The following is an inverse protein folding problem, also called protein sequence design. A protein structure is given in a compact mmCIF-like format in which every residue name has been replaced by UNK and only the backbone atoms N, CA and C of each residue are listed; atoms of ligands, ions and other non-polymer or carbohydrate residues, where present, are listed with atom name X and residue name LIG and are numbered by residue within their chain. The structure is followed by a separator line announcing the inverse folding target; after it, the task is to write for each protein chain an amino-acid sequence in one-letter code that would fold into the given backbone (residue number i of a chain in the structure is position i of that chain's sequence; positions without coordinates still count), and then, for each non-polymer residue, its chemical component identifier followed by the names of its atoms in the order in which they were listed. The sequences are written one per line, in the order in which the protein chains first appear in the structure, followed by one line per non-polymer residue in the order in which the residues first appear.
data_IF_506834006739
#
_entry.id   IF_506834006739
#
_cell.length_a   1.000
_cell.length_b   1.000
_cell.length_c   1.000
_cell.angle_alpha   90.00
_cell.angle_beta   90.00
_cell.angle_gamma   90.00
#
_symmetry.space_group_name_H-M   'P 1'
#
loop_
_entity.id
_entity.type
_entity.pdbx_description
1 polymer ?
#
# COMPACT_ATOMS: atom_id res chain seq x y z
N UNK A 1 38.87 41.99 31.33
CA UNK A 1 39.79 41.17 30.90
C UNK A 1 38.41 39.99 31.41
N UNK A 2 37.13 40.53 30.06
CA UNK A 2 36.24 39.66 30.03
C UNK A 2 35.90 38.51 29.15
N UNK A 3 36.09 37.00 29.59
CA UNK A 3 36.04 35.66 28.97
C UNK A 3 34.78 35.89 28.60
N UNK A 4 34.26 35.94 27.25
CA UNK A 4 32.92 35.22 26.58
C UNK A 4 33.01 34.17 26.10
N UNK A 5 32.14 33.36 27.21
CA UNK A 5 31.81 31.84 26.54
C UNK A 5 30.96 31.13 25.50
N UNK A 6 31.43 31.44 24.24
CA UNK A 6 30.43 30.65 23.05
C UNK A 6 30.38 29.60 23.64
N UNK A 7 28.81 29.44 23.89
CA UNK A 7 28.54 27.95 24.13
C UNK A 7 28.35 27.78 22.65
N UNK A 8 28.87 26.67 22.08
CA UNK A 8 28.47 26.09 20.50
C UNK A 8 27.49 25.04 21.35
N UNK A 9 26.35 24.90 20.72
CA UNK A 9 25.83 24.18 21.09
C UNK A 9 25.34 23.65 19.70
N UNK A 10 25.93 22.62 19.53
CA UNK A 10 26.05 21.31 18.90
C UNK A 10 24.34 21.03 18.84
N UNK A 11 23.97 21.04 18.09
CA UNK A 11 22.36 20.45 17.09
C UNK A 11 23.26 19.00 16.94
N UNK A 12 23.26 18.09 17.86
CA UNK A 12 23.20 16.86 17.44
C UNK A 12 22.08 16.63 16.48
N UNK A 13 21.76 16.39 15.18
CA UNK A 13 20.78 15.82 14.90
C UNK A 13 20.98 14.70 14.95
N UNK A 14 20.34 14.00 15.75
CA UNK A 14 20.10 12.82 16.21
C UNK A 14 19.77 12.09 14.63
N UNK A 15 20.05 11.23 14.04
CA UNK A 15 19.33 10.07 12.96
C UNK A 15 17.89 9.43 13.86
N UNK A 16 17.50 9.55 12.98
CA UNK A 16 15.92 8.63 13.54
C UNK A 16 16.13 7.60 12.64
N UNK A 17 15.37 5.93 13.64
CA UNK A 17 15.82 4.91 12.91
C UNK A 17 15.20 4.82 11.40
N UNK A 18 13.92 5.96 11.10
CA UNK A 18 13.15 5.80 9.64
C UNK A 18 14.21 6.08 9.11
N UNK A 19 15.40 7.55 9.47
CA UNK A 19 16.29 7.68 7.87
C UNK A 19 17.44 6.91 8.41
N UNK A 20 17.62 6.32 8.87
CA UNK A 20 18.43 4.86 9.08
C UNK A 20 17.83 3.92 7.96
N UNK A 21 17.22 3.32 8.36
CA UNK A 21 16.21 2.44 7.71
C UNK A 21 16.79 2.94 5.95
N UNK A 22 16.01 4.13 5.66
CA UNK A 22 15.78 4.76 4.15
C UNK A 22 17.24 5.02 3.72
N UNK A 23 18.56 4.72 4.35
CA UNK A 23 19.60 5.01 4.00
C UNK A 23 20.29 3.88 3.89
N UNK A 24 19.87 2.57 4.16
CA UNK A 24 20.20 0.92 3.77
C UNK A 24 19.63 0.34 2.81
N UNK A 25 18.34 0.84 2.46
CA UNK A 25 17.18 0.04 1.49
C UNK A 25 17.63 0.30 0.13
N UNK A 26 17.32 -0.64 -0.58
CA UNK A 26 17.14 -0.26 -2.26
C UNK A 26 16.42 1.15 -2.47
N UNK A 27 17.01 1.81 -3.56
CA UNK A 27 16.68 3.16 -3.74
C UNK A 27 15.31 3.11 -4.90
N UNK A 28 14.65 4.24 -4.58
CA UNK A 28 13.16 3.83 -5.18
C UNK A 28 12.93 4.30 -6.23
N UNK A 29 14.42 5.48 -6.97
CA UNK A 29 14.78 6.05 -7.95
C UNK A 29 13.61 7.22 -7.99
N UNK A 30 14.20 7.61 -9.60
CA UNK A 30 13.52 9.25 -9.48
C UNK A 30 12.44 9.07 -9.84
N UNK A 31 11.82 8.64 -10.26
CA UNK A 31 10.43 8.16 -10.77
C UNK A 31 9.83 8.26 -9.60
N UNK A 32 9.85 7.21 -8.84
CA UNK A 32 8.80 7.27 -7.45
C UNK A 32 9.52 8.18 -6.48
N UNK A 33 10.53 9.06 -6.22
CA UNK A 33 10.41 10.24 -5.55
C UNK A 33 9.67 11.42 -6.28
N UNK A 34 9.54 11.94 -7.33
CA UNK A 34 8.88 12.44 -8.14
C UNK A 34 7.51 12.26 -8.31
N UNK A 35 6.51 11.22 -8.09
CA UNK A 35 5.56 10.74 -7.81
C UNK A 35 5.12 11.17 -6.55
N UNK A 36 5.97 10.74 -5.30
CA UNK A 36 5.73 10.53 -4.04
C UNK A 36 5.77 12.19 -3.84
N UNK A 37 6.80 13.19 -4.54
CA UNK A 37 6.59 14.67 -4.03
C UNK A 37 5.14 15.29 -4.89
N UNK A 38 5.04 14.87 -5.79
CA UNK A 38 4.17 15.57 -6.56
C UNK A 38 2.33 15.12 -5.89
N UNK A 39 2.23 13.60 -5.06
CA UNK A 39 1.53 13.35 -3.86
C UNK A 39 1.43 14.42 -2.89
N UNK A 40 2.39 14.51 -2.49
CA UNK A 40 2.46 15.88 -1.16
C UNK A 40 2.20 16.65 -1.83
N UNK A 41 2.10 17.29 -2.84
CA UNK A 41 1.84 18.56 -3.64
C UNK A 41 0.63 19.09 -3.97
N UNK A 42 -0.18 18.12 -4.66
CA UNK A 42 -0.99 18.07 -5.66
C UNK A 42 -2.19 17.35 -4.61
N UNK A 43 -1.98 16.72 -3.51
CA UNK A 43 -3.40 15.76 -2.91
C UNK A 43 -3.48 15.85 -1.72
N UNK A 44 -4.86 15.76 -1.15
CA UNK A 44 -5.15 16.38 0.28
C UNK A 44 -4.99 16.18 1.31
N UNK A 45 -4.55 14.04 0.89
CA UNK A 45 -3.83 13.03 2.00
C UNK A 45 -2.61 12.22 1.96
N UNK A 46 -1.81 13.42 1.72
CA UNK A 46 -0.29 12.64 0.83
C UNK A 46 0.29 11.62 1.85
N UNK A 47 0.06 11.53 3.47
CA UNK A 47 0.53 10.39 3.83
C UNK A 47 -0.36 8.87 3.50
N UNK A 48 -1.31 8.52 2.58
CA UNK A 48 -1.98 7.81 2.10
C UNK A 48 -1.12 7.20 1.25
N UNK A 49 -0.19 7.50 0.66
CA UNK A 49 0.79 7.05 -0.05
C UNK A 49 1.55 6.02 0.75
N UNK A 50 2.18 4.79 0.44
CA UNK A 50 3.09 3.70 1.04
C UNK A 50 4.56 4.25 1.10
N UNK A 51 5.14 5.23 0.77
CA UNK A 51 6.51 5.44 0.83
C UNK A 51 7.23 4.48 0.19
N UNK A 52 8.70 5.18 0.62
CA UNK A 52 9.77 4.34 -0.16
C UNK A 52 10.20 3.20 0.52
N UNK A 53 10.02 2.72 1.95
CA UNK A 53 9.67 1.77 2.55
C UNK A 53 9.38 0.17 2.31
N UNK A 54 7.91 0.76 2.58
CA UNK A 54 6.98 0.02 1.98
C UNK A 54 6.34 -0.37 0.53
N UNK A 55 7.22 0.66 0.00
CA UNK A 55 7.20 0.34 -1.64
C UNK A 55 8.40 -0.72 -2.00
N UNK A 56 9.48 -0.81 -1.14
CA UNK A 56 10.56 -1.42 -1.60
C UNK A 56 10.27 -2.92 -0.76
N UNK A 57 10.03 -3.05 0.26
CA UNK A 57 9.17 -4.20 1.03
C UNK A 57 7.92 -5.24 -0.43
N UNK A 58 7.42 -4.22 -0.54
CA UNK A 58 6.18 -4.84 -1.34
C UNK A 58 6.84 -5.37 -2.76
N UNK A 59 7.99 -4.45 -3.79
CA UNK A 59 8.52 -5.00 -4.76
C UNK A 59 8.98 -6.18 -4.31
N UNK A 60 9.94 -6.36 -3.11
CA UNK A 60 10.80 -7.66 -2.54
C UNK A 60 9.45 -8.62 -2.25
N UNK A 61 8.41 -8.62 -2.04
CA UNK A 61 7.34 -9.34 -1.96
C UNK A 61 6.80 -10.25 -3.57
N UNK A 62 6.76 -9.21 -4.24
CA UNK A 62 6.41 -9.77 -5.62
C UNK A 62 7.55 -10.45 -6.08
N UNK A 63 8.94 -10.15 -5.97
CA UNK A 63 10.30 -10.33 -6.71
C UNK A 63 10.44 -12.23 -5.92
N UNK A 64 10.26 -11.81 -4.47
CA UNK A 64 10.18 -13.72 -3.83
C UNK A 64 8.51 -14.24 -4.27
N UNK A 65 7.83 -13.90 -4.18
CA UNK A 65 6.26 -15.02 -4.84
C UNK A 65 6.49 -14.91 -6.57
N UNK A 66 6.76 -14.50 -7.49
CA UNK A 66 6.82 -14.41 -8.56
C UNK A 66 5.51 -14.64 -9.05
N UNK A 67 4.65 -13.86 -8.90
CA UNK A 67 3.33 -13.84 -9.28
C UNK A 67 3.01 -13.51 -10.36
N UNK A 68 2.00 -14.24 -11.15
CA UNK A 68 1.98 -13.94 -12.29
C UNK A 68 0.60 -12.62 -12.74
N UNK A 69 -0.36 -12.90 -11.98
CA UNK A 69 -1.73 -11.75 -11.45
C UNK A 69 -1.41 -11.15 -10.43
N UNK A 70 -1.77 -10.12 -9.92
CA UNK A 70 -1.31 -8.94 -8.71
C UNK A 70 -3.03 -8.31 -8.87
N UNK A 71 -3.79 -8.50 -7.84
CA UNK A 71 -4.33 -7.73 -7.21
C UNK A 71 -4.26 -6.55 -6.39
N UNK A 72 -4.41 -5.18 -6.56
CA UNK A 72 -4.07 -4.11 -5.65
C UNK A 72 -6.24 -3.56 -5.69
N UNK A 73 -6.21 -3.46 -4.43
CA UNK A 73 -7.74 -2.68 -3.67
C UNK A 73 -6.83 -1.70 -3.20
N UNK A 74 -6.92 -0.10 -3.51
CA UNK A 74 -6.63 0.86 -3.40
C UNK A 74 -5.74 1.57 -4.53
N UNK A 75 -5.53 2.10 -5.30
CA UNK A 75 -4.51 2.50 -5.86
C UNK A 75 -4.18 4.12 -5.28
N UNK A 76 -4.81 4.55 -4.71
CA UNK A 76 -4.45 6.64 -4.77
C UNK A 76 -3.79 7.33 -5.72
N UNK A 77 -2.37 7.41 -5.22
CA UNK A 77 -1.59 8.08 -5.99
C UNK A 77 -0.74 7.17 -7.14
N UNK A 78 -0.85 5.94 -6.93
CA UNK A 78 -0.13 4.78 -7.97
C UNK A 78 0.98 4.13 -7.49
N UNK A 79 1.38 4.55 -5.99
CA UNK A 79 3.14 4.69 -6.04
C UNK A 79 3.45 2.89 -5.43
N UNK A 80 2.56 2.46 -4.74
CA UNK A 80 2.24 0.91 -4.21
C UNK A 80 2.39 0.18 -5.38
N UNK A 81 1.04 0.64 -6.33
CA UNK A 81 1.23 -0.06 -7.76
C UNK A 81 2.22 -0.11 -8.88
N UNK A 82 3.03 1.16 -8.73
CA UNK A 82 4.26 0.92 -9.60
C UNK A 82 5.48 0.32 -8.80
N UNK A 83 5.78 -0.18 -7.56
CA UNK A 83 6.30 -0.61 -6.62
C UNK A 83 6.01 -2.27 -6.83
N UNK A 84 5.05 -2.84 -6.68
CA UNK A 84 4.18 -3.87 -7.11
C UNK A 84 5.07 -4.43 -8.77
N UNK A 85 4.44 -3.49 -9.62
CA UNK A 85 4.43 -3.64 -11.10
C UNK A 85 6.13 -3.90 -11.11
N UNK A 86 6.97 -3.37 -10.74
CA UNK A 86 8.76 -3.37 -10.89
C UNK A 86 9.01 -4.25 -10.30
N UNK A 87 7.93 -5.37 -9.47
CA UNK A 87 8.58 -6.41 -8.52
C UNK A 87 7.97 -7.83 -9.96
N UNK A 88 7.25 -7.42 -10.54
CA UNK A 88 6.39 -8.53 -11.64
C UNK A 88 7.72 -9.16 -12.60
N UNK A 89 7.29 -10.12 -12.68
CA UNK A 89 7.99 -10.89 -14.07
C UNK A 89 7.60 -10.49 -14.89
N UNK A 90 7.80 -10.70 -16.05
CA UNK A 90 7.93 -9.96 -17.68
C UNK A 90 6.32 -10.13 -18.29
N UNK A 91 5.59 -11.49 -17.99
CA UNK A 91 4.65 -11.33 -18.18
C UNK A 91 3.43 -11.38 -17.02
N UNK A 92 3.98 -10.68 -15.99
CA UNK A 92 3.03 -10.20 -15.06
C UNK A 92 2.33 -9.43 -14.93
N UNK A 93 1.21 -9.08 -14.67
CA UNK A 93 0.05 -8.49 -14.62
C UNK A 93 -0.44 -7.92 -13.09
N UNK A 94 -0.56 -6.57 -12.85
CA UNK A 94 -1.31 -6.18 -11.80
C UNK A 94 -2.31 -5.59 -12.30
N UNK A 95 -3.45 -5.40 -11.53
CA UNK A 95 -5.08 -5.35 -11.61
C UNK A 95 -5.27 -3.92 -10.17
N UNK A 96 -5.50 -3.18 -10.27
CA UNK A 96 -5.25 -1.99 -9.03
C UNK A 96 -6.84 -1.38 -9.59
N UNK A 97 -7.60 -1.09 -8.24
CA UNK A 97 -8.61 -0.55 -8.24
C UNK A 97 -8.35 0.58 -7.32
N UNK A 98 -9.35 1.50 -7.82
CA UNK A 98 -9.58 2.70 -7.30
C UNK A 98 -10.95 3.21 -6.94
N UNK A 99 -11.38 3.98 -5.67
CA UNK A 99 -12.84 3.88 -5.52
C UNK A 99 -13.37 4.93 -5.98
N UNK A 100 -11.80 6.04 -5.76
CA UNK A 100 -12.31 7.67 -6.01
C UNK A 100 -11.96 7.90 -7.38
N UNK A 101 -13.34 8.22 -7.85
CA UNK A 101 -12.52 9.01 -9.78
C UNK A 101 -12.13 10.09 -9.73
N UNK A 102 -12.30 10.73 -8.82
CA UNK A 102 -11.31 12.12 -8.61
C UNK A 102 -10.06 11.98 -9.14
N UNK A 103 -9.50 10.87 -7.98
CA UNK A 103 -7.96 10.02 -7.83
C UNK A 103 -7.63 10.00 -9.34
N UNK A 104 -8.46 9.77 -10.54
CA UNK A 104 -7.76 9.22 -11.55
C UNK A 104 -7.26 10.21 -12.52
N UNK A 105 -7.41 11.31 -12.63
CA UNK A 105 -6.33 12.38 -13.02
C UNK A 105 -5.31 13.18 -12.67
N UNK A 106 -4.78 12.60 -11.72
CA UNK A 106 -3.81 12.57 -10.69
C UNK A 106 -3.05 11.07 -11.26
N UNK A 107 -3.72 9.85 -11.02
CA UNK A 107 -3.12 8.57 -11.10
C UNK A 107 -2.43 7.89 -12.20
N UNK A 108 -3.93 7.73 -13.37
CA UNK A 108 -3.33 7.62 -14.78
C UNK A 108 -2.33 7.77 -15.46
N UNK A 109 -1.93 9.73 -15.42
CA UNK A 109 -0.86 10.36 -15.73
C UNK A 109 0.43 9.47 -15.43
N UNK A 110 0.49 9.39 -14.17
CA UNK A 110 1.44 8.55 -13.53
C UNK A 110 2.13 6.96 -13.75
N UNK A 111 0.68 6.24 -13.56
CA UNK A 111 0.93 4.86 -13.72
C UNK A 111 1.32 4.70 -15.50
N UNK A 112 0.54 5.00 -16.52
CA UNK A 112 0.85 5.13 -17.91
C UNK A 112 1.78 5.66 -18.71
N UNK A 113 2.58 6.84 -17.89
CA UNK A 113 4.17 7.55 -17.76
C UNK A 113 5.44 6.23 -17.42
N UNK A 114 4.66 5.32 -16.83
CA UNK A 114 5.88 4.66 -16.38
C UNK A 114 6.57 3.61 -17.14
N UNK A 115 7.58 3.13 -16.83
CA UNK A 115 8.50 1.96 -17.85
C UNK A 115 7.69 0.75 -17.52
N UNK A 116 6.52 0.70 -16.39
CA UNK A 116 5.77 -0.42 -16.36
C UNK A 116 4.17 -0.65 -16.60
N UNK A 117 3.85 0.58 -17.54
CA UNK A 117 2.68 0.93 -18.26
C UNK A 117 1.85 -0.11 -18.67
N UNK A 118 2.59 -1.02 -19.25
CA UNK A 118 1.96 -2.32 -19.90
C UNK A 118 1.94 -3.54 -19.22
N UNK A 119 2.32 -3.26 -17.92
CA UNK A 119 2.37 -3.95 -16.61
C UNK A 119 0.72 -3.85 -15.67
N UNK A 120 0.40 -2.66 -16.04
CA UNK A 120 -0.66 -2.28 -14.95
C UNK A 120 -2.11 -1.63 -15.70
N UNK A 121 -3.20 -2.59 -15.21
CA UNK A 121 -4.58 -1.87 -15.47
C UNK A 121 -5.44 -1.63 -14.31
N UNK A 122 -5.85 -0.43 -14.37
CA UNK A 122 -6.08 0.63 -13.84
C UNK A 122 -7.71 0.52 -13.99
N UNK A 123 -8.40 0.33 -12.57
CA UNK A 123 -10.50 0.51 -12.46
C UNK A 123 -10.77 1.29 -12.27
N UNK A 124 -11.03 2.31 -12.24
CA UNK A 124 -11.96 3.35 -11.42
C UNK A 124 -13.31 2.57 -10.86
N UNK A 125 -13.43 2.65 -9.91
CA UNK A 125 -15.12 2.24 -9.45
C UNK A 125 -14.46 1.21 -8.14
N UNK A 126 -15.99 0.79 -7.54
CA UNK A 126 -15.49 -0.50 -6.25
C UNK A 126 -14.90 -1.76 -6.56
N UNK A 127 -13.99 -2.19 -6.04
CA UNK A 127 -13.42 -3.54 -6.47
C UNK A 127 -13.87 -4.78 -5.84
N UNK A 128 -15.18 -4.83 -5.19
CA UNK A 128 -15.77 -5.94 -4.45
C UNK A 128 -17.16 -5.88 -5.54
N UNK A 129 -17.51 -5.13 -6.35
CA UNK A 129 -18.55 -5.16 -7.86
C UNK A 129 -17.48 -5.45 -9.23
N UNK A 130 -16.15 -5.10 -8.93
CA UNK A 130 -15.67 -4.93 -10.48
C UNK A 130 -14.77 -6.23 -10.66
N UNK A 131 -14.17 -7.03 -9.66
CA UNK A 131 -13.07 -8.09 -9.12
C UNK A 131 -13.96 -9.58 -9.86
N UNK A 132 -15.30 -9.90 -9.45
CA UNK A 132 -15.89 -10.84 -9.49
C UNK A 132 -15.88 -11.42 -11.17
N UNK A 133 -16.44 -10.03 -11.74
CA UNK A 133 -16.68 -9.62 -12.75
C UNK A 133 -15.77 -9.93 -13.91
N UNK A 134 -14.26 -9.89 -13.90
CA UNK A 134 -13.39 -10.35 -14.24
C UNK A 134 -12.92 -11.49 -14.58
N UNK A 135 -13.73 -12.68 -14.01
CA UNK A 135 -13.41 -13.92 -13.82
C UNK A 135 -11.64 -14.12 -14.27
N UNK A 136 -11.07 -13.54 -13.14
CA UNK A 136 -9.56 -13.55 -13.30
C UNK A 136 -9.20 -14.00 -12.04
N UNK A 137 -8.21 -15.13 -11.69
CA UNK A 137 -7.80 -15.88 -10.43
C UNK A 137 -6.23 -15.04 -10.36
N UNK A 138 -6.21 -14.76 -8.78
CA UNK A 138 -5.35 -13.83 -8.57
C UNK A 138 -3.80 -14.83 -7.88
N UNK A 139 -2.78 -14.29 -7.76
CA UNK A 139 -1.76 -15.41 -7.20
C UNK A 139 -1.15 -14.40 -5.83
N UNK A 140 -1.38 -13.30 -5.59
CA UNK A 140 -1.33 -12.69 -4.94
C UNK A 140 -2.28 -11.01 -4.86
N UNK A 141 -2.58 -10.60 -3.75
CA UNK A 141 -3.55 -9.62 -3.48
C UNK A 141 -2.53 -8.74 -2.50
N UNK A 142 -2.64 -7.12 -2.80
CA UNK A 142 -2.22 -6.51 -1.59
C UNK A 142 -4.07 -5.57 -1.17
N UNK A 143 -4.25 -5.59 -0.27
CA UNK A 143 -5.12 -4.99 0.32
C UNK A 143 -4.70 -3.68 1.38
N UNK A 144 -5.33 -2.26 0.75
CA UNK A 144 -5.62 -1.07 0.95
C UNK A 144 -6.19 -0.27 0.96
N UNK A 145 -7.54 -1.00 0.88
CA UNK A 145 -8.56 0.15 0.92
C UNK A 145 -9.55 0.98 1.94
N UNK A 146 -10.64 1.14 2.07
CA UNK A 146 -11.56 1.31 2.75
C UNK A 146 -11.87 0.13 4.02
N UNK A 147 -11.07 0.72 5.16
CA UNK A 147 -11.01 -0.35 6.23
C UNK A 147 -12.15 -0.98 7.08
N UNK A 148 -13.20 0.04 6.45
CA UNK A 148 -14.82 -0.79 7.12
C UNK A 148 -15.17 -2.29 6.56
N UNK A 149 -14.52 -2.14 5.14
CA UNK A 149 -14.69 -3.37 4.14
C UNK A 149 -13.67 -4.38 4.25
N UNK A 150 -12.81 -4.15 5.20
CA UNK A 150 -11.55 -5.10 4.77
C UNK A 150 -12.00 -7.00 5.21
N UNK A 151 -12.86 -7.13 5.93
CA UNK A 151 -13.75 -8.83 5.61
C UNK A 151 -14.07 -9.05 4.55
N UNK A 152 -15.22 -7.72 3.98
CA UNK A 152 -15.59 -7.92 2.79
C UNK A 152 -14.36 -8.22 1.61
N UNK A 153 -13.51 -7.66 1.46
CA UNK A 153 -12.40 -7.40 0.46
C UNK A 153 -11.82 -8.96 0.92
N UNK A 154 -11.30 -8.92 1.91
CA UNK A 154 -10.39 -10.45 2.19
C UNK A 154 -11.31 -11.81 1.40
N UNK A 155 -12.65 -12.07 1.77
CA UNK A 155 -13.44 -12.70 1.55
C UNK A 155 -13.60 -12.99 0.00
N UNK A 156 -13.58 -11.72 -0.62
CA UNK A 156 -14.01 -11.35 -2.15
C UNK A 156 -12.47 -11.94 -2.51
N UNK A 157 -11.51 -11.51 -2.07
CA UNK A 157 -10.13 -11.93 -2.18
C UNK A 157 -10.08 -13.69 -2.62
N UNK A 158 -10.26 -14.04 -1.45
CA UNK A 158 -10.23 -15.67 -1.24
C UNK A 158 -10.64 -16.13 -2.15
N UNK A 159 -11.93 -16.24 -2.86
CA UNK A 159 -12.87 -15.98 -3.68
C UNK A 159 -12.09 -16.23 -4.88
N UNK A 160 -11.18 -15.63 -5.65
CA UNK A 160 -10.81 -15.11 -6.57
C UNK A 160 -8.96 -15.55 -6.17
N UNK A 161 -8.36 -16.18 -5.48
CA UNK A 161 -6.98 -15.80 -4.99
C UNK A 161 -6.90 -17.86 -5.56
N UNK A 162 -5.44 -17.83 -6.45
CA UNK A 162 -5.34 -19.19 -6.77
C UNK A 162 -5.01 -20.03 -5.55
N UNK A 163 -4.55 -21.66 -5.51
CA UNK A 163 -4.67 -21.96 -4.35
C UNK A 163 -2.76 -21.78 -4.46
N UNK A 164 -2.59 -21.57 -3.05
CA UNK A 164 -1.49 -21.30 -2.92
C UNK A 164 -0.81 -19.87 -2.82
N UNK A 165 -1.88 -19.03 -2.93
CA UNK A 165 -1.71 -17.77 -3.29
C UNK A 165 -1.59 -16.76 -1.96
N UNK A 166 -1.10 -15.43 -2.23
CA UNK A 166 -0.75 -14.72 -0.95
C UNK A 166 -1.50 -13.57 -0.60
N UNK A 167 -2.33 -12.91 0.44
CA UNK A 167 -2.50 -11.80 0.54
C UNK A 167 -2.23 -11.20 1.64
N UNK A 168 -1.46 -9.97 1.24
CA UNK A 168 -1.34 -8.95 2.32
C UNK A 168 -2.03 -7.87 2.95
N UNK A 169 -2.17 -7.25 3.96
CA UNK A 169 -3.26 -6.37 4.17
C UNK A 169 -2.61 -5.49 5.27
N UNK A 170 -2.58 -4.11 4.74
CA UNK A 170 -1.99 -2.77 5.13
C UNK A 170 -2.74 -2.37 6.39
N UNK A 171 -1.92 -1.64 7.39
CA UNK A 171 -2.70 -1.15 8.52
C UNK A 171 -3.29 -2.04 9.69
N UNK A 172 -2.89 -2.98 9.71
CA UNK A 172 -3.49 -4.22 10.41
C UNK A 172 -3.51 -4.13 11.98
N UNK A 173 -2.61 -3.29 12.54
CA UNK A 173 -2.56 -2.63 13.53
C UNK A 173 -2.91 -1.36 13.98
N UNK A 174 -3.21 -0.49 13.07
CA UNK A 174 -3.68 0.49 12.93
C UNK A 174 -3.26 1.86 13.90
N UNK A 175 -2.12 2.11 13.78
CA UNK A 175 -2.07 2.73 14.64
C UNK A 175 -1.92 2.77 16.05
N UNK A 176 -2.18 1.65 16.94
CA UNK A 176 -2.41 0.81 18.04
C UNK A 176 -3.84 0.86 18.39
N UNK A 177 -4.84 1.48 17.70
CA UNK A 177 -5.86 1.59 17.93
C UNK A 177 -6.91 0.24 18.30
N UNK A 178 -6.27 -0.75 17.42
CA UNK A 178 -6.56 -2.01 17.44
C UNK A 178 -6.56 -2.66 19.31
N UNK A 179 -5.44 -2.12 20.06
CA UNK A 179 -5.64 -2.11 21.57
C UNK A 179 -7.03 -1.74 22.21
N UNK A 180 -6.99 -0.57 21.52
CA UNK A 180 -8.58 -0.07 22.20
C UNK A 180 -9.79 -0.95 22.99
N UNK A 181 -9.80 -1.06 24.39
CA UNK A 181 -10.98 -2.06 24.53
C UNK A 181 -12.51 -1.77 23.78
N UNK A 182 -12.65 -0.29 24.03
CA UNK A 182 -13.86 0.18 23.71
C UNK A 182 -13.46 1.58 22.75
N UNK A 183 -13.50 1.06 21.45
CA UNK A 183 -13.57 2.31 20.09
C UNK A 183 -14.76 2.81 20.35
N UNK A 184 -14.72 4.53 19.82
CA UNK A 184 -15.86 5.10 20.05
C UNK A 184 -16.90 4.47 18.68
N UNK A 185 -17.91 4.54 18.67
CA UNK A 185 -19.41 3.92 17.97
C UNK A 185 -19.41 4.56 16.81
N UNK A 186 -18.45 5.39 16.55
CA UNK A 186 -18.74 6.36 15.03
C UNK A 186 -16.89 6.23 14.57
N UNK A 187 -16.32 5.75 15.20
CA UNK A 187 -14.78 4.65 14.66
C UNK A 187 -14.98 3.33 13.95
N UNK A 188 -15.20 3.48 12.84
CA UNK A 188 -15.87 2.32 11.97
C UNK A 188 -14.63 1.79 11.24
N UNK A 189 -13.63 2.55 11.62
CA UNK A 189 -12.51 2.20 10.60
C UNK A 189 -11.70 1.43 11.44
N UNK A 190 -11.52 1.60 12.93
CA UNK A 190 -11.18 0.90 13.80
C UNK A 190 -11.84 -0.33 14.36
N UNK A 191 -12.92 -0.10 14.37
CA UNK A 191 -13.83 -1.13 14.24
C UNK A 191 -13.75 -2.86 13.19
N UNK A 192 -13.81 -2.16 12.07
CA UNK A 192 -13.10 -2.61 10.43
C UNK A 192 -12.17 -3.77 10.73
N UNK A 193 -11.02 -2.80 11.14
CA UNK A 193 -10.12 -3.30 11.13
C UNK A 193 -9.51 -4.62 12.60
N UNK A 194 -10.60 -4.31 13.57
CA UNK A 194 -10.51 -5.26 14.72
C UNK A 194 -11.13 -6.42 14.65
N UNK A 195 -12.27 -6.25 13.84
CA UNK A 195 -13.51 -7.51 12.69
C UNK A 195 -12.28 -8.14 12.26
N UNK A 196 -11.68 -7.69 10.66
CA UNK A 196 -11.22 -8.21 9.76
C UNK A 196 -9.66 -9.13 11.02
N UNK A 197 -8.67 -8.65 11.12
CA UNK A 197 -8.27 -9.43 12.48
C UNK A 197 -8.77 -10.57 13.36
N UNK A 198 -9.79 -10.44 13.63
CA UNK A 198 -10.21 -11.67 14.71
C UNK A 198 -10.66 -12.29 13.48
N UNK A 199 -11.45 -12.32 12.25
CA UNK A 199 -11.92 -12.81 11.58
C UNK A 199 -11.04 -13.66 10.83
N UNK A 200 -9.70 -13.14 10.26
CA UNK A 200 -8.71 -13.79 9.51
C UNK A 200 -7.95 -14.74 10.91
N UNK A 201 -7.83 -14.56 11.97
CA UNK A 201 -7.07 -15.29 12.97
C UNK A 201 -8.10 -16.43 13.62
N UNK A 202 -9.24 -16.52 13.24
CA UNK A 202 -9.91 -17.64 13.18
C UNK A 202 -10.40 -18.47 11.70
N UNK A 203 -9.57 -18.28 10.69
CA UNK A 203 -10.12 -18.48 9.40
C UNK A 203 -8.98 -20.09 9.01
N UNK A 204 -9.38 -20.96 9.28
CA UNK A 204 -8.69 -22.30 8.85
C UNK A 204 -8.27 -22.51 7.30
N UNK A 205 -8.54 -21.38 6.44
CA UNK A 205 -8.53 -21.70 4.86
C UNK A 205 -7.24 -21.37 4.36
N UNK A 206 -6.53 -20.21 5.60
CA UNK A 206 -5.15 -19.40 5.38
C UNK A 206 -4.50 -19.76 6.58
N UNK A 207 -2.80 -20.17 6.48
CA UNK A 207 -1.84 -19.76 7.42
C UNK A 207 -1.70 -18.77 8.01
#
# INVERSE_FOLDING_TARGET
MQYSLILHSSFFISMTIDEYILQHIDDEGDYLKALYRDTHLKLLYPRMASGHLQGRMLKMFVKMIRPHRVLEIGTYSGYSALCLAEGLPEDGMLYTFEINDEQEDFTRPWLEGSEYANKIKLYIGDALQLVPQLGITFDLAFIDGDKRKYVDYYEMVLSNLSDGGYIIADNTLWDNHVLEEHPRNNDLQTIGIKAFNEHVAHDTRCL
#
